data_IF_342976646810
#
_entry.id   IF_342976646810
#
_cell.length_a   1.000
_cell.length_b   1.000
_cell.length_c   1.000
_cell.angle_alpha   90.00
_cell.angle_beta   90.00
_cell.angle_gamma   90.00
#
_symmetry.space_group_name_H-M   'P 1'
#
loop_
_entity.id
_entity.type
_entity.pdbx_description
1 polymer ?
#
# COMPACT_ATOMS: atom_id res chain seq x y z
N UNK A 1 -33.66 36.93 28.79
CA UNK A 1 -33.85 35.33 27.85
C UNK A 1 -32.29 34.95 28.33
N UNK A 2 -32.15 33.75 29.38
CA UNK A 2 -31.05 33.13 29.61
C UNK A 2 -30.31 32.35 28.13
N UNK A 3 -29.09 32.99 28.39
CA UNK A 3 -28.40 32.48 27.00
C UNK A 3 -28.30 30.81 26.89
N UNK A 4 -28.51 30.56 25.40
CA UNK A 4 -28.82 29.06 25.43
C UNK A 4 -27.70 27.88 25.67
N UNK A 5 -28.04 26.89 26.43
CA UNK A 5 -26.74 26.09 27.06
C UNK A 5 -26.34 24.84 26.11
N UNK A 6 -25.87 25.95 24.75
CA UNK A 6 -25.05 25.04 23.72
C UNK A 6 -23.57 24.58 24.49
N UNK A 7 -22.68 25.38 24.88
CA UNK A 7 -21.40 25.40 25.42
C UNK A 7 -21.51 24.05 26.05
N UNK A 8 -22.44 23.36 27.05
CA UNK A 8 -22.15 22.55 27.71
C UNK A 8 -22.11 20.96 27.00
N UNK A 9 -22.71 20.56 25.87
CA UNK A 9 -22.70 19.71 25.18
C UNK A 9 -21.57 19.42 24.08
N UNK A 10 -20.68 20.89 24.36
CA UNK A 10 -19.68 20.49 22.99
C UNK A 10 -18.41 20.32 23.33
N UNK A 11 -17.99 20.70 24.61
CA UNK A 11 -16.90 20.53 25.70
C UNK A 11 -16.61 18.67 25.84
N UNK A 12 -17.67 17.60 25.71
CA UNK A 12 -17.51 16.68 25.54
C UNK A 12 -16.89 15.92 24.21
N UNK A 13 -17.06 16.78 23.56
CA UNK A 13 -16.49 16.24 22.07
C UNK A 13 -14.90 17.00 21.61
N UNK A 14 -14.45 17.96 22.35
CA UNK A 14 -13.19 18.06 22.19
C UNK A 14 -12.35 17.87 23.21
N UNK A 15 -10.96 17.61 22.68
CA UNK A 15 -9.92 17.62 23.63
C UNK A 15 -8.72 18.41 23.52
N UNK A 16 -7.80 18.66 25.25
CA UNK A 16 -7.23 20.20 24.93
C UNK A 16 -5.50 19.66 24.44
N UNK A 17 -4.81 20.01 23.50
CA UNK A 17 -3.83 19.47 22.68
C UNK A 17 -2.84 19.90 24.19
N UNK A 18 -2.01 19.14 24.13
CA UNK A 18 -1.02 18.60 25.48
C UNK A 18 0.44 19.51 25.24
N UNK A 19 0.79 19.97 23.80
CA UNK A 19 1.79 20.87 23.52
C UNK A 19 1.23 22.14 23.75
N UNK A 20 0.13 22.92 23.28
CA UNK A 20 0.16 24.07 23.41
C UNK A 20 -1.16 24.68 23.78
N UNK A 21 -2.06 23.63 24.55
CA UNK A 21 -3.11 24.19 25.29
C UNK A 21 -5.02 24.02 24.53
N UNK A 22 -4.54 24.38 23.50
CA UNK A 22 -5.47 24.87 21.98
C UNK A 22 -6.70 23.51 22.30
N UNK A 23 -7.77 23.73 21.86
CA UNK A 23 -8.82 22.95 21.78
C UNK A 23 -8.97 22.55 20.63
N UNK A 24 -9.07 21.11 20.06
CA UNK A 24 -9.08 20.18 19.09
C UNK A 24 -9.97 19.07 19.20
N UNK A 25 -9.73 18.54 18.01
CA UNK A 25 -11.05 17.52 18.16
C UNK A 25 -10.10 15.99 18.24
N UNK A 26 -11.16 15.34 19.28
CA UNK A 26 -10.26 14.02 19.36
C UNK A 26 -9.61 13.19 18.49
N UNK A 27 -9.91 13.21 16.88
CA UNK A 27 -9.61 12.41 15.99
C UNK A 27 -8.08 13.35 15.27
N UNK A 28 -7.50 14.14 15.90
CA UNK A 28 -6.86 14.92 15.21
C UNK A 28 -6.05 14.13 15.76
N UNK A 29 -4.92 14.04 14.63
CA UNK A 29 -3.57 13.21 14.32
C UNK A 29 -2.36 14.01 14.77
N UNK A 30 -2.39 14.99 14.15
CA UNK A 30 -1.73 16.47 14.21
C UNK A 30 -2.33 17.77 14.65
N UNK A 31 -1.73 18.43 15.56
CA UNK A 31 -2.40 19.90 15.73
C UNK A 31 -2.16 21.09 14.64
N UNK A 32 -3.17 21.39 14.64
CA UNK A 32 -3.68 22.79 13.38
C UNK A 32 -3.07 24.20 14.26
N UNK A 33 -2.90 24.05 15.63
CA UNK A 33 -2.18 25.70 15.79
C UNK A 33 -0.41 25.40 16.43
N UNK A 34 0.15 24.58 16.66
CA UNK A 34 1.22 24.15 17.16
C UNK A 34 2.28 23.15 15.70
N UNK A 35 1.15 22.77 15.49
CA UNK A 35 1.76 21.89 14.27
C UNK A 35 2.46 20.52 15.03
N UNK A 36 2.59 20.08 16.23
CA UNK A 36 2.69 19.00 17.12
C UNK A 36 2.19 17.43 16.53
N UNK A 37 2.58 16.23 16.54
CA UNK A 37 1.72 15.10 16.45
C UNK A 37 1.63 14.56 17.57
N UNK A 38 -0.17 14.49 17.76
CA UNK A 38 -0.97 14.11 18.63
C UNK A 38 -1.30 12.56 19.11
N UNK A 39 -0.10 11.81 19.06
CA UNK A 39 -0.06 10.70 19.45
C UNK A 39 0.62 9.46 19.36
N UNK A 40 0.99 8.55 19.44
CA UNK A 40 2.27 7.44 19.04
C UNK A 40 1.14 6.57 17.49
N UNK A 41 2.14 6.07 16.78
CA UNK A 41 1.75 5.38 15.49
C UNK A 41 1.49 4.46 15.67
N UNK A 42 -0.03 4.13 15.08
CA UNK A 42 -0.56 2.87 15.76
C UNK A 42 0.26 1.57 15.63
N UNK A 43 0.99 0.98 16.69
CA UNK A 43 0.77 0.07 17.16
C UNK A 43 0.40 -0.85 17.02
N UNK A 44 0.47 -1.70 15.22
CA UNK A 44 -0.73 -2.79 15.19
C UNK A 44 0.10 -4.08 15.03
N UNK A 45 -0.24 -4.54 16.07
CA UNK A 45 -0.37 -5.79 16.49
C UNK A 45 -0.62 -6.65 15.60
N UNK A 46 0.40 -7.44 14.86
CA UNK A 46 0.04 -8.37 13.97
C UNK A 46 -0.32 -8.21 12.46
N UNK A 47 -0.81 -8.96 11.85
CA UNK A 47 -0.33 -9.03 10.40
C UNK A 47 -1.51 -7.66 9.83
N UNK A 48 -0.24 -6.63 9.23
CA UNK A 48 -1.75 -5.56 8.46
C UNK A 48 -1.68 -5.75 7.24
N UNK A 49 -1.21 -6.47 6.14
CA UNK A 49 -1.57 -6.50 4.78
C UNK A 49 -3.05 -6.30 4.58
N UNK A 50 -3.49 -5.74 3.51
CA UNK A 50 -4.81 -5.27 2.97
C UNK A 50 -5.20 -4.37 3.57
N UNK A 51 -4.54 -4.13 4.69
CA UNK A 51 -5.23 -1.76 5.58
C UNK A 51 -5.13 -0.88 4.35
N UNK A 52 -4.27 -1.03 3.27
CA UNK A 52 -4.23 -0.14 2.48
C UNK A 52 -3.15 0.95 2.68
N UNK A 53 -3.44 2.14 2.92
CA UNK A 53 -1.93 2.87 3.23
C UNK A 53 -1.59 2.60 4.71
N UNK A 54 -1.94 2.23 5.75
CA UNK A 54 -1.77 2.12 6.79
C UNK A 54 -0.79 0.77 7.21
N UNK A 55 -1.01 0.41 6.40
CA UNK A 55 -0.50 -1.06 6.22
C UNK A 55 1.02 -1.08 6.71
N UNK A 56 1.79 -1.68 7.46
CA UNK A 56 2.97 -1.49 7.95
C UNK A 56 3.64 -2.82 6.90
N UNK A 57 4.55 -2.71 6.49
CA UNK A 57 5.17 -3.15 4.98
C UNK A 57 6.70 -3.66 5.34
N UNK A 58 6.58 -5.19 5.64
CA UNK A 58 7.42 -5.56 5.95
C UNK A 58 9.23 -5.12 5.45
N UNK A 59 10.25 -4.96 5.74
CA UNK A 59 11.36 -4.64 4.80
C UNK A 59 11.83 -5.93 3.80
N UNK A 60 11.59 -7.09 4.79
CA UNK A 60 11.50 -8.08 3.78
C UNK A 60 11.43 -8.71 2.33
N UNK A 61 9.62 -8.20 2.71
CA UNK A 61 9.09 -7.85 1.11
C UNK A 61 9.54 -6.69 0.35
N UNK A 62 10.34 -5.16 0.81
CA UNK A 62 10.44 -4.18 -0.30
C UNK A 62 11.53 -4.53 -1.42
N UNK A 63 11.26 -5.93 -1.88
CA UNK A 63 12.33 -6.03 -2.61
C UNK A 63 11.88 -6.10 -4.03
N UNK A 64 13.17 -6.31 -5.67
CA UNK A 64 12.39 -5.92 -6.80
C UNK A 64 11.16 -7.23 -6.80
N UNK A 65 10.10 -7.38 -7.69
CA UNK A 65 9.05 -8.01 -7.90
C UNK A 65 9.14 -8.29 -9.31
N UNK A 66 9.79 -9.55 -9.35
CA UNK A 66 9.84 -10.14 -10.59
C UNK A 66 8.57 -10.43 -11.74
N UNK A 67 7.63 -10.94 -10.05
CA UNK A 67 5.90 -11.13 -11.40
C UNK A 67 5.53 -9.89 -11.61
N UNK A 68 5.66 -8.65 -11.22
CA UNK A 68 4.83 -7.61 -11.38
C UNK A 68 5.69 -6.99 -12.95
N UNK A 69 7.31 -7.41 -12.92
CA UNK A 69 7.71 -6.70 -13.61
C UNK A 69 7.68 -7.98 -14.96
N UNK A 70 6.84 -8.66 -15.10
CA UNK A 70 7.37 -9.71 -16.34
C UNK A 70 5.62 -10.12 -16.78
N UNK A 71 4.98 -9.49 -15.65
CA UNK A 71 3.24 -10.41 -16.20
C UNK A 71 2.60 -9.01 -15.89
N UNK A 72 2.98 -7.76 -15.89
CA UNK A 72 2.44 -6.36 -15.41
C UNK A 72 1.02 -6.47 -14.91
N UNK A 73 -0.26 -6.17 -15.82
CA UNK A 73 -1.30 -5.96 -15.70
C UNK A 73 -2.00 -7.50 -15.38
N UNK A 74 -1.01 -8.64 -15.48
CA UNK A 74 -1.76 -9.96 -15.53
C UNK A 74 -1.62 -10.23 -13.74
N UNK A 75 0.07 -10.12 -13.47
CA UNK A 75 0.23 -9.92 -12.11
C UNK A 75 -0.53 -8.64 -11.35
N UNK A 76 -1.15 -7.35 -11.88
CA UNK A 76 -1.90 -6.92 -11.10
C UNK A 76 -3.03 -7.21 -10.55
N UNK A 77 -3.78 -7.84 -11.57
CA UNK A 77 -5.28 -8.30 -11.29
C UNK A 77 -5.59 -9.60 -10.23
N UNK A 78 -4.27 -9.97 -9.84
CA UNK A 78 -4.20 -11.41 -9.04
C UNK A 78 -3.27 -10.91 -7.75
N UNK A 79 -3.33 -9.90 -7.40
CA UNK A 79 -2.85 -8.83 -6.24
C UNK A 79 -3.36 -7.63 -6.09
N UNK A 80 -4.51 -7.59 -6.52
CA UNK A 80 -5.20 -6.16 -6.44
C UNK A 80 -4.71 -4.92 -6.80
N UNK A 81 -3.63 -4.84 -7.53
CA UNK A 81 -2.88 -3.52 -7.89
C UNK A 81 -3.40 -2.58 -8.98
N UNK A 82 -4.26 -2.58 -9.23
CA UNK A 82 -5.39 -2.48 -10.11
C UNK A 82 -4.12 -0.94 -11.13
N UNK A 83 -3.53 -0.03 -10.90
CA UNK A 83 -2.49 0.73 -10.98
C UNK A 83 -1.65 0.06 -12.49
N UNK A 84 -1.16 -1.13 -12.17
CA UNK A 84 -0.64 -2.28 -13.27
C UNK A 84 -1.46 -2.28 -14.95
N UNK A 85 -2.61 -1.84 -14.94
CA UNK A 85 -3.47 -1.40 -16.00
C UNK A 85 -2.87 -0.49 -16.37
N UNK A 86 -1.99 0.68 -16.03
CA UNK A 86 -1.20 1.52 -17.09
C UNK A 86 -0.40 1.33 -17.98
N UNK A 87 -0.04 -0.39 -17.75
CA UNK A 87 0.80 -1.02 -18.76
C UNK A 87 0.07 -1.25 -20.10
N UNK A 88 -1.02 -0.66 -20.13
CA UNK A 88 -1.65 -1.06 -21.09
C UNK A 88 -1.77 -0.12 -22.18
N UNK A 89 -1.13 1.18 -21.69
CA UNK A 89 -0.93 2.48 -22.40
C UNK A 89 0.29 2.11 -22.83
N UNK A 90 1.00 2.11 -24.26
CA UNK A 90 2.57 1.30 -24.62
C UNK A 90 3.99 2.66 -23.97
N UNK A 91 2.67 4.14 -24.01
CA UNK A 91 4.55 4.66 -23.90
C UNK A 91 4.73 5.15 -22.32
N UNK A 92 3.96 5.04 -21.47
CA UNK A 92 3.39 4.95 -20.39
C UNK A 92 4.13 3.46 -19.69
N UNK A 93 4.28 2.43 -20.25
CA UNK A 93 4.38 0.65 -19.98
C UNK A 93 5.73 1.20 -19.54
N UNK A 94 6.82 1.77 -20.46
CA UNK A 94 7.87 1.30 -20.69
C UNK A 94 8.36 1.97 -18.99
N UNK A 95 7.59 2.86 -18.43
CA UNK A 95 8.55 3.61 -17.04
C UNK A 95 7.58 2.61 -16.05
N UNK A 96 6.40 2.47 -16.55
CA UNK A 96 5.58 1.73 -15.24
C UNK A 96 5.74 0.00 -14.88
N UNK A 97 6.66 -0.63 -16.29
CA UNK A 97 6.76 -1.87 -15.80
C UNK A 97 8.12 -1.64 -14.25
N UNK A 98 9.25 -1.20 -14.68
CA UNK A 98 10.07 -0.21 -13.92
C UNK A 98 9.58 -0.17 -12.23
N UNK A 99 8.63 0.51 -12.44
CA UNK A 99 7.74 1.28 -10.97
C UNK A 99 7.05 -0.35 -10.30
N UNK A 100 6.44 -0.58 -11.51
CA UNK A 100 5.87 -2.41 -10.81
C UNK A 100 7.31 -3.12 -10.14
N UNK A 101 8.55 -3.13 -10.59
CA UNK A 101 8.99 -3.53 -10.22
C UNK A 101 9.58 -3.81 -8.97
N UNK A 102 9.83 -1.98 -8.36
CA UNK A 102 10.21 -1.78 -7.46
C UNK A 102 9.13 -1.95 -6.07
N UNK A 103 7.94 -1.18 -6.16
CA UNK A 103 6.58 -0.78 -5.99
C UNK A 103 5.55 -2.29 -6.00
N UNK A 104 6.01 -3.00 -6.61
CA UNK A 104 4.91 -3.90 -6.94
C UNK A 104 4.16 -5.14 -5.40
N UNK A 105 5.51 -5.38 -4.46
CA UNK A 105 5.23 -5.81 -3.77
C UNK A 105 4.80 -5.28 -2.43
N UNK A 106 5.06 -4.07 -2.46
CA UNK A 106 4.60 -2.79 -1.32
C UNK A 106 2.96 -2.62 -2.17
N UNK A 107 3.01 -2.16 -2.87
CA UNK A 107 1.25 -2.23 -3.08
C UNK A 107 0.77 -3.76 -3.02
N UNK A 108 0.59 -4.90 -3.50
CA UNK A 108 0.06 -6.33 -3.19
C UNK A 108 0.15 -6.42 -1.75
N UNK A 109 1.21 -6.22 -0.52
CA UNK A 109 1.10 -5.96 0.62
C UNK A 109 -0.55 -5.07 1.41
N UNK A 110 -0.11 -3.89 0.50
CA UNK A 110 -1.45 -2.83 1.41
C UNK A 110 -2.70 -3.26 0.29
N UNK A 111 -2.32 -3.50 -0.83
CA UNK A 111 -3.81 -3.80 -0.97
C UNK A 111 -4.53 -5.31 -0.97
N UNK A 112 -3.82 -6.33 -0.61
CA UNK A 112 -4.50 -7.70 -0.44
C UNK A 112 -4.66 -8.31 0.72
N UNK A 113 -5.22 -8.68 1.64
CA UNK A 113 -4.84 -9.79 3.34
C UNK A 113 -4.19 -10.74 2.59
N UNK A 114 -3.34 -11.34 3.42
CA UNK A 114 -2.16 -12.43 3.45
C UNK A 114 -1.90 -13.02 4.71
N UNK A 115 -2.36 -14.33 4.70
CA UNK A 115 -1.93 -15.04 6.08
C UNK A 115 -0.85 -14.89 7.06
N UNK A 116 0.28 -14.44 6.20
CA UNK A 116 1.63 -14.28 6.93
C UNK A 116 2.67 -13.48 5.48
N UNK A 117 3.87 -12.94 6.16
CA UNK A 117 4.62 -12.82 5.40
C UNK A 117 5.20 -14.15 4.38
N UNK A 118 5.63 -15.10 4.72
CA UNK A 118 5.56 -16.43 4.19
C UNK A 118 4.66 -16.83 3.45
N UNK A 119 3.06 -16.70 3.16
CA UNK A 119 2.64 -17.01 2.52
C UNK A 119 2.60 -15.80 1.02
N UNK A 120 2.90 -14.65 1.43
CA UNK A 120 3.33 -13.57 0.88
C UNK A 120 4.32 -13.81 -0.88
N UNK A 121 5.26 -14.05 0.39
CA UNK A 121 6.68 -14.30 -0.50
C UNK A 121 6.41 -15.37 -1.12
N UNK A 122 5.71 -16.83 -0.58
CA UNK A 122 5.37 -18.20 -1.61
C UNK A 122 4.59 -17.71 -3.19
N UNK A 123 3.78 -16.62 -2.63
CA UNK A 123 2.58 -16.82 -3.51
C UNK A 123 3.35 -15.61 -4.68
N UNK A 124 3.99 -14.43 -4.34
CA UNK A 124 5.22 -13.83 -5.15
C UNK A 124 6.20 -14.34 -6.22
N UNK A 125 6.96 -15.96 -5.26
CA UNK A 125 7.90 -16.65 -6.30
C UNK A 125 7.10 -17.35 -7.00
N UNK A 126 6.13 -18.07 -7.20
CA UNK A 126 5.24 -18.54 -7.67
C UNK A 126 4.78 -17.60 -9.00
N UNK A 127 4.60 -16.53 -9.19
CA UNK A 127 4.51 -15.40 -10.29
C UNK A 127 5.38 -15.46 -10.77
N UNK A 128 6.65 -14.73 -9.82
CA UNK A 128 8.21 -15.00 -10.93
C UNK A 128 8.70 -15.90 -11.40
N UNK A 129 8.34 -17.39 -10.65
CA UNK A 129 8.36 -18.46 -11.58
C UNK A 129 7.57 -18.42 -13.20
N UNK A 130 6.27 -18.19 -13.21
CA UNK A 130 5.75 -17.98 -14.49
C UNK A 130 5.53 -17.20 -15.41
N UNK A 131 6.43 -15.78 -15.03
CA UNK A 131 6.78 -15.09 -15.46
C UNK A 131 7.96 -15.38 -16.26
N UNK A 132 8.90 -15.70 -15.64
CA UNK A 132 10.20 -16.59 -16.37
C UNK A 132 9.63 -17.07 -17.54
N UNK A 133 9.26 -18.58 -16.93
CA UNK A 133 9.09 -19.70 -17.59
C UNK A 133 8.37 -19.22 -18.88
N UNK A 134 6.93 -17.87 -18.96
CA UNK A 134 6.70 -16.93 -20.20
C UNK A 134 7.49 -16.50 -20.94
N UNK A 135 8.54 -16.08 -20.59
CA UNK A 135 9.71 -15.36 -21.23
C UNK A 135 10.47 -15.72 -21.89
N UNK A 136 11.17 -16.87 -21.21
CA UNK A 136 11.38 -17.89 -22.10
C UNK A 136 10.65 -18.53 -23.19
N UNK A 137 9.45 -19.30 -22.76
CA UNK A 137 8.80 -19.45 -24.24
C UNK A 137 8.82 -18.76 -24.92
N UNK A 138 8.41 -17.23 -25.05
CA UNK A 138 8.63 -15.98 -26.00
C UNK A 138 9.82 -16.42 -27.24
N UNK A 139 10.87 -16.23 -26.30
CA UNK A 139 11.66 -16.43 -27.03
C UNK A 139 12.30 -17.28 -27.42
N UNK A 140 12.76 -18.68 -26.70
CA UNK A 140 12.53 -19.86 -27.62
C UNK A 140 11.53 -20.11 -28.92
N UNK A 141 10.01 -19.78 -28.50
CA UNK A 141 9.27 -19.48 -29.89
C UNK A 141 9.95 -18.72 -30.84
N UNK A 142 10.20 -17.49 -30.57
CA UNK A 142 11.11 -16.66 -31.89
C UNK A 142 12.44 -16.98 -32.16
N UNK A 143 12.75 -17.85 -31.91
CA UNK A 143 14.70 -18.32 -32.54
C UNK A 143 14.42 -19.24 -33.34
N UNK A 144 12.83 -20.57 -32.96
CA UNK A 144 13.02 -21.85 -33.46
C UNK A 144 12.05 -21.26 -34.33
N UNK A 145 11.21 -20.47 -34.25
CA UNK A 145 9.83 -20.11 -35.67
C UNK A 145 10.32 -19.18 -36.72
N UNK A 146 11.90 -18.87 -36.49
CA UNK A 146 12.44 -18.67 -37.49
C UNK A 146 13.42 -19.55 -38.82
#
# INVERSE_FOLDING_TARGET
TPKPKIKSKIISILKICPFCGEEILPAAIKCKHCGEWLGEKPHVEGNTSGQGNLAVVPEEIKKWNWGAFLLNWIWGIGNNVWIALLCLIPYVNFIMIFVLGVKGSEWAWQKKRWDSIEHFKDVQKKWAIAGLGLLIFVIVKFFIGK
#
